data_IF_479921193365
#
_entry.id   IF_479921193365
#
_cell.length_a   1.000
_cell.length_b   1.000
_cell.length_c   1.000
_cell.angle_alpha   90.00
_cell.angle_beta   90.00
_cell.angle_gamma   90.00
#
_symmetry.space_group_name_H-M   'P 1'
#
loop_
_entity.id
_entity.type
_entity.pdbx_description
1 polymer ?
#
# COMPACT_ATOMS: atom_id res chain seq x y z
N UNK A 1 -18.36 -32.35 -7.48
CA UNK A 1 -16.85 -32.21 -5.89
C UNK A 1 -17.23 -30.93 -6.14
N UNK A 2 -17.94 -29.90 -5.08
CA UNK A 2 -18.19 -28.15 -5.35
C UNK A 2 -17.76 -28.34 -3.79
N UNK A 3 -16.23 -27.21 -3.71
CA UNK A 3 -15.49 -27.22 -2.92
C UNK A 3 -16.61 -25.76 -2.46
N UNK A 4 -17.56 -25.70 -1.51
CA UNK A 4 -17.59 -24.21 -1.01
C UNK A 4 -16.43 -23.18 -0.55
N UNK A 5 -16.33 -22.21 -1.04
CA UNK A 5 -15.26 -21.67 -0.65
C UNK A 5 -15.92 -20.54 0.26
N UNK A 6 -15.70 -21.12 1.51
CA UNK A 6 -16.11 -20.14 2.74
C UNK A 6 -15.34 -18.70 2.64
N UNK A 7 -15.86 -17.46 1.77
CA UNK A 7 -15.00 -16.52 2.09
C UNK A 7 -14.95 -16.37 3.47
N UNK A 8 -14.07 -16.21 4.20
CA UNK A 8 -13.79 -16.04 5.43
C UNK A 8 -13.47 -14.30 5.47
N UNK A 9 -14.08 -13.17 5.83
CA UNK A 9 -13.81 -11.95 6.03
C UNK A 9 -12.20 -12.31 6.84
N UNK A 10 -11.32 -11.47 5.60
CA UNK A 10 -10.15 -11.25 6.34
C UNK A 10 -9.84 -10.40 7.73
N UNK A 11 -9.31 -11.13 8.54
CA UNK A 11 -8.98 -10.92 10.05
C UNK A 11 -8.14 -9.70 9.99
N UNK A 12 -8.36 -8.50 11.09
CA UNK A 12 -7.46 -7.26 11.28
C UNK A 12 -5.82 -7.83 10.86
N UNK A 13 -5.10 -6.58 10.41
CA UNK A 13 -3.45 -6.97 10.20
C UNK A 13 -2.86 -6.32 11.13
N UNK A 14 -1.91 -6.75 12.08
CA UNK A 14 -1.27 -6.18 12.97
C UNK A 14 0.30 -5.86 12.08
N UNK A 15 0.92 -4.52 12.42
CA UNK A 15 1.85 -4.43 11.66
C UNK A 15 2.69 -3.47 13.42
N UNK A 16 3.65 -4.23 13.45
CA UNK A 16 4.19 -3.84 15.01
C UNK A 16 3.02 -2.98 16.41
N UNK A 17 2.91 -2.46 16.92
CA UNK A 17 2.04 -1.29 16.86
C UNK A 17 0.59 -0.98 16.63
N UNK A 18 1.12 -1.27 15.64
CA UNK A 18 -0.16 -0.69 14.76
C UNK A 18 -1.42 -1.87 13.96
N UNK A 19 -2.76 -1.51 14.38
CA UNK A 19 -3.44 -2.16 13.67
C UNK A 19 -4.38 -1.80 12.78
N UNK A 20 -4.93 -2.80 11.32
CA UNK A 20 -5.01 -2.54 10.57
C UNK A 20 -6.46 -3.16 10.57
N UNK A 21 -8.03 -2.14 10.71
CA UNK A 21 -9.29 -3.42 10.36
C UNK A 21 -9.40 -3.57 9.27
N UNK A 22 -8.82 -3.12 8.16
CA UNK A 22 -8.85 -3.42 7.15
C UNK A 22 -7.53 -3.92 6.25
N UNK A 23 -7.12 -5.28 6.14
CA UNK A 23 -6.05 -5.94 5.95
C UNK A 23 -5.67 -5.87 4.13
N UNK A 24 -5.74 -4.51 4.21
CA UNK A 24 -5.77 -4.32 2.39
C UNK A 24 -4.83 -2.63 2.10
N UNK A 25 -3.53 -2.99 1.60
CA UNK A 25 -2.26 -2.27 1.67
C UNK A 25 -2.30 -2.00 0.09
N UNK A 26 -1.83 -1.08 0.00
CA UNK A 26 -1.78 -0.22 -1.21
C UNK A 26 -0.10 -0.39 -1.31
N UNK A 27 0.06 -1.37 -2.59
CA UNK A 27 1.61 -1.46 -2.86
C UNK A 27 2.32 -0.44 -3.22
N UNK A 28 3.56 -0.31 -2.61
CA UNK A 28 4.58 0.97 -3.47
C UNK A 28 5.26 0.52 -4.57
N UNK A 29 4.82 0.91 -5.59
CA UNK A 29 4.90 1.58 -7.06
C UNK A 29 5.34 2.86 -7.23
N UNK A 30 6.89 2.18 -7.87
CA UNK A 30 7.56 3.63 -8.40
C UNK A 30 6.66 4.38 -9.87
N UNK A 31 6.44 5.65 -9.83
CA UNK A 31 5.89 6.19 -10.87
C UNK A 31 4.58 6.05 -10.90
N UNK A 32 4.15 5.17 -9.52
CA UNK A 32 2.91 4.74 -9.72
C UNK A 32 1.71 5.33 -8.77
N UNK A 33 2.21 5.28 -7.42
CA UNK A 33 1.57 5.42 -6.23
C UNK A 33 1.97 6.71 -5.63
N UNK A 34 1.88 7.35 -6.42
CA UNK A 34 1.70 9.40 -6.19
C UNK A 34 0.56 9.83 -5.43
N UNK A 35 0.56 11.01 -5.30
CA UNK A 35 -0.56 11.79 -4.95
C UNK A 35 -1.83 11.67 -5.09
N UNK A 36 -1.82 11.73 -6.57
CA UNK A 36 -3.23 11.91 -7.10
C UNK A 36 -3.71 10.24 -7.31
N UNK A 37 -2.92 9.12 -7.28
CA UNK A 37 -3.29 7.60 -7.42
C UNK A 37 -3.70 7.70 -6.35
N UNK A 38 -3.01 7.77 -5.24
CA UNK A 38 -3.74 7.47 -3.42
C UNK A 38 -4.84 8.43 -3.39
N UNK A 39 -4.89 10.03 -3.43
CA UNK A 39 -6.41 9.70 -3.11
C UNK A 39 -7.19 8.90 -4.43
N UNK A 40 -7.61 8.82 -5.24
CA UNK A 40 -8.18 7.55 -5.83
C UNK A 40 -8.39 6.35 -5.07
N UNK A 41 -7.38 5.96 -5.03
CA UNK A 41 -7.30 4.73 -4.09
C UNK A 41 -8.14 5.07 -2.66
N UNK A 42 -8.06 6.22 -2.11
CA UNK A 42 -8.92 6.40 -0.82
C UNK A 42 -9.97 6.70 -0.84
N UNK A 43 -10.60 6.86 -2.55
CA UNK A 43 -12.12 6.91 -2.42
C UNK A 43 -12.86 5.53 -2.18
N UNK A 44 -12.04 4.20 -2.51
CA UNK A 44 -12.34 2.81 -2.69
C UNK A 44 -12.04 2.56 -1.24
N UNK A 45 -11.44 2.88 -0.49
CA UNK A 45 -10.95 1.87 1.03
C UNK A 45 -10.10 1.13 0.81
N UNK A 46 -8.54 1.07 1.89
CA UNK A 46 -8.00 0.60 2.10
C UNK A 46 -7.45 0.77 3.70
N UNK A 47 -7.00 -0.24 4.66
CA UNK A 47 -6.52 0.10 5.72
C UNK A 47 -5.03 1.14 5.68
N UNK A 48 -4.35 0.77 4.86
CA UNK A 48 -2.66 1.42 4.13
C UNK A 48 -2.83 1.59 3.09
N UNK A 49 -2.28 3.25 3.43
CA UNK A 49 -1.58 4.02 1.90
C UNK A 49 0.13 4.18 1.91
N UNK A 50 0.92 3.82 0.98
CA UNK A 50 2.28 4.37 1.66
C UNK A 50 2.62 5.14 0.05
N UNK A 51 3.48 5.75 0.28
CA UNK A 51 3.94 6.55 -1.06
C UNK A 51 4.79 5.88 -2.28
N UNK A 52 5.31 6.53 -2.96
CA UNK A 52 5.63 5.34 -4.80
C UNK A 52 6.93 5.04 -3.87
N UNK A 53 7.57 3.90 -4.84
CA UNK A 53 8.62 3.56 -4.70
C UNK A 53 9.88 4.21 -5.09
N UNK A 54 10.61 4.68 -3.92
CA UNK A 54 11.71 5.73 -4.32
C UNK A 54 13.56 4.57 -4.14
N UNK A 55 13.77 4.90 -5.19
CA UNK A 55 15.71 4.50 -4.87
C UNK A 55 16.34 5.16 -3.64
N UNK A 56 16.57 4.19 -2.66
CA UNK A 56 17.42 4.78 -1.41
C UNK A 56 18.60 5.70 -1.64
N UNK A 57 19.34 4.82 -2.65
CA UNK A 57 20.40 5.53 -3.07
C UNK A 57 20.57 6.57 -3.89
N UNK A 58 19.53 6.81 -4.79
CA UNK A 58 19.57 8.26 -5.57
C UNK A 58 19.10 9.21 -4.26
N UNK A 59 18.01 8.92 -3.06
CA UNK A 59 17.93 9.90 -2.27
C UNK A 59 18.90 10.13 -1.34
N UNK A 60 19.75 9.21 -1.15
CA UNK A 60 21.19 9.60 -0.32
C UNK A 60 21.99 10.27 -1.18
N UNK A 61 22.07 10.21 -2.52
CA UNK A 61 23.23 10.73 -3.02
C UNK A 61 22.45 12.15 -3.49
N UNK A 62 21.41 12.64 -3.73
CA UNK A 62 20.91 13.57 -3.92
C UNK A 62 20.56 13.73 -5.00
N UNK A 63 20.30 12.41 -5.54
CA UNK A 63 20.45 12.32 -7.36
C UNK A 63 19.14 13.33 -7.47
N UNK A 64 19.06 14.14 -9.34
CA UNK A 64 18.11 14.61 -9.42
C UNK A 64 17.30 14.47 -10.25
N UNK A 65 17.10 13.08 -10.13
CA UNK A 65 16.18 12.38 -11.09
C UNK A 65 15.13 11.65 -9.89
N UNK A 66 15.50 11.47 -8.79
CA UNK A 66 14.60 11.32 -7.23
C UNK A 66 14.20 12.27 -6.64
N UNK A 67 15.03 13.23 -6.60
CA UNK A 67 13.86 14.28 -5.79
C UNK A 67 13.05 15.08 -6.45
#
# INVERSE_FOLDING_TARGET
>A
MTASTATTAPAPLRIGPHELPIPVVLAPMAGVTNAVFRDLCRAFGAGLYVSEMIAARGLVERHEKTL
#
